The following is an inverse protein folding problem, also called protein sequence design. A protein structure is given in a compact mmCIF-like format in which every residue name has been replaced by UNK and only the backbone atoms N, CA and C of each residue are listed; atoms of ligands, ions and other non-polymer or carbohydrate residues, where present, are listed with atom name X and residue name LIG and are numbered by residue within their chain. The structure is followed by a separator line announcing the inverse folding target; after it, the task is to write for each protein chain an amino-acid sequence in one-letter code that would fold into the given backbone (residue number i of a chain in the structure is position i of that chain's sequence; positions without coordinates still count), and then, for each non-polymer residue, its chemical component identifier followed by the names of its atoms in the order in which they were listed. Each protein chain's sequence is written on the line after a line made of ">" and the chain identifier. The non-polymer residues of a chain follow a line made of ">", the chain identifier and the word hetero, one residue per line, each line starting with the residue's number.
data_IF_741992748498
#
_entry.id   IF_741992748498
#
_cell.length_a   1.000
_cell.length_b   1.000
_cell.length_c   1.000
_cell.angle_alpha   90.00
_cell.angle_beta   90.00
_cell.angle_gamma   90.00
#
_symmetry.space_group_name_H-M   'P 1'
#
loop_
_entity.id
_entity.type
_entity.pdbx_description
1 polymer ?
#
# COMPACT_ATOMS: atom_id res chain seq x y z
N UNK A 1 -1.36 8.10 28.12
CA UNK A 1 -1.11 8.77 27.20
C UNK A 1 -0.42 7.48 26.13
N UNK A 2 -1.16 6.43 25.14
CA UNK A 2 -0.86 5.89 24.35
C UNK A 2 -1.04 6.30 22.80
N UNK A 3 0.76 5.43 22.79
CA UNK A 3 0.92 6.14 20.95
C UNK A 3 0.96 4.98 20.76
N UNK A 4 0.07 5.29 19.25
CA UNK A 4 0.13 4.12 18.15
C UNK A 4 1.04 4.32 16.93
N UNK A 5 2.20 3.66 16.95
CA UNK A 5 3.47 3.65 15.80
C UNK A 5 3.06 2.41 15.04
N UNK A 6 3.32 3.01 13.55
CA UNK A 6 3.25 1.75 12.32
C UNK A 6 5.08 1.18 12.58
N UNK A 7 4.93 -0.20 12.72
CA UNK A 7 6.46 -0.73 12.11
C UNK A 7 6.01 -1.21 10.87
N UNK A 8 7.24 -0.74 10.08
CA UNK A 8 7.28 -1.17 8.58
C UNK A 8 7.56 -2.80 8.42
N UNK A 9 8.44 -3.15 9.59
CA UNK A 9 9.07 -4.41 9.22
C UNK A 9 7.81 -5.57 9.18
N UNK A 10 6.92 -5.15 9.96
CA UNK A 10 5.38 -6.31 10.08
C UNK A 10 4.48 -5.75 9.78
N UNK A 11 4.47 -4.14 9.02
CA UNK A 11 3.46 -4.08 8.16
C UNK A 11 3.42 -4.56 7.01
N UNK A 12 1.86 -5.83 6.82
CA UNK A 12 2.00 -6.56 5.95
C UNK A 12 0.76 -5.79 4.49
N UNK A 13 0.62 -4.27 4.62
CA UNK A 13 0.51 -3.35 3.72
C UNK A 13 -1.14 -3.83 3.52
N UNK A 14 -1.89 -4.43 4.49
CA UNK A 14 -3.02 -4.68 3.82
C UNK A 14 -4.20 -3.30 3.85
N UNK A 15 -3.65 -1.92 4.34
CA UNK A 15 -4.41 -1.07 4.36
C UNK A 15 -5.50 -0.67 5.35
N UNK A 16 -5.95 -1.73 6.18
CA UNK A 16 -6.64 -1.46 7.50
C UNK A 16 -6.46 -0.25 8.56
N UNK A 17 -5.05 0.21 8.65
CA UNK A 17 -4.99 0.72 9.64
C UNK A 17 -4.57 2.42 8.88
N UNK A 18 -4.65 2.74 7.77
CA UNK A 18 -4.69 3.98 6.90
C UNK A 18 -6.11 4.21 6.59
N UNK A 19 -7.49 3.17 6.97
CA UNK A 19 -8.81 3.63 6.66
C UNK A 19 -9.44 3.52 7.92
N UNK A 20 -8.95 3.13 9.16
CA UNK A 20 -9.50 2.90 10.25
C UNK A 20 -8.66 4.62 11.23
N UNK A 21 -7.88 5.13 10.70
CA UNK A 21 -7.42 6.19 11.21
C UNK A 21 -7.91 7.58 11.55
N UNK A 22 -8.48 7.95 12.41
CA UNK A 22 -9.96 8.53 12.34
C UNK A 22 -9.01 10.58 12.23
N UNK A 23 -7.23 10.17 12.24
CA UNK A 23 -6.72 11.63 11.85
C UNK A 23 -6.36 11.23 11.01
N UNK A 24 -6.86 10.24 9.98
CA UNK A 24 -6.00 10.64 8.88
C UNK A 24 -4.17 10.62 8.45
N UNK A 25 -3.76 10.10 10.04
CA UNK A 25 -2.25 10.47 10.21
C UNK A 25 -1.89 9.31 9.64
N UNK A 26 -1.85 8.06 9.02
CA UNK A 26 -1.46 6.98 8.41
C UNK A 26 -1.81 6.55 6.89
N UNK A 27 -0.64 7.13 6.03
CA UNK A 27 -1.12 6.52 4.28
C UNK A 27 -0.28 5.66 4.16
N UNK A 28 -0.83 4.81 3.32
CA UNK A 28 -0.18 3.89 2.35
C UNK A 28 0.68 4.70 1.32
N UNK A 29 2.06 4.39 1.68
CA UNK A 29 3.00 5.29 0.45
C UNK A 29 2.82 4.43 -0.43
N UNK A 30 2.88 4.50 -1.82
CA UNK A 30 3.47 3.82 -3.38
C UNK A 30 4.74 3.92 -3.20
N UNK A 31 5.32 2.42 -2.82
CA UNK A 31 6.83 1.98 -2.94
C UNK A 31 6.85 1.37 -4.25
N UNK A 32 8.12 2.03 -5.02
CA UNK A 32 8.68 1.16 -6.10
C UNK A 32 9.45 0.00 -5.38
N UNK A 33 8.43 -1.14 -5.71
CA UNK A 33 9.07 -2.41 -5.15
C UNK A 33 9.05 -2.95 -7.10
N UNK A 34 10.88 -3.09 -7.32
CA UNK A 34 11.02 -3.68 -8.72
C UNK A 34 10.34 -5.02 -8.48
N UNK A 35 9.24 -5.73 -9.04
CA UNK A 35 8.86 -7.07 -9.07
C UNK A 35 9.02 -7.70 -10.66
N UNK A 36 9.92 -8.72 -10.03
CA UNK A 36 10.41 -9.26 -11.14
C UNK A 36 9.01 -9.88 -11.55
N UNK A 37 8.54 -9.24 -12.81
CA UNK A 37 6.80 -9.49 -13.48
C UNK A 37 7.10 -11.38 -14.12
N UNK A 38 6.65 -12.13 -13.75
CA UNK A 38 6.26 -13.44 -14.35
C UNK A 38 5.40 -13.10 -15.40
N UNK A 39 5.10 -12.05 -16.04
CA UNK A 39 3.95 -12.51 -16.81
C UNK A 39 3.35 -10.60 -16.65
N UNK A 40 2.82 -10.56 -17.77
CA UNK A 40 2.41 -9.25 -17.52
C UNK A 40 1.08 -8.77 -17.22
N UNK A 41 0.85 -8.56 -15.71
CA UNK A 41 -0.46 -7.64 -15.57
C UNK A 41 -0.16 -6.78 -13.91
N UNK A 42 -0.91 -5.46 -15.15
CA UNK A 42 -1.02 -4.52 -14.43
C UNK A 42 -1.85 -4.28 -13.57
N UNK A 43 -1.71 -3.98 -12.16
CA UNK A 43 -2.55 -3.92 -11.35
C UNK A 43 -2.80 -2.37 -11.02
N UNK A 44 -3.78 -1.27 -11.68
CA UNK A 44 -3.51 -0.33 -11.57
C UNK A 44 -5.02 0.30 -12.17
N UNK A 45 -5.39 1.41 -11.30
CA UNK A 45 -6.98 2.07 -11.47
C UNK A 45 -6.85 2.75 -12.93
N UNK A 46 -5.55 3.03 -13.95
CA UNK A 46 -5.76 3.77 -14.86
C UNK A 46 -5.29 2.73 -15.77
N UNK A 47 -6.85 2.34 -16.22
CA UNK A 47 -7.51 1.52 -17.11
C UNK A 47 -6.94 2.05 -18.70
N UNK A 48 -5.62 1.24 -19.27
CA UNK A 48 -5.52 0.79 -20.42
C UNK A 48 -5.10 0.13 -20.82
N UNK A 49 -5.62 -1.04 -20.85
CA UNK A 49 -5.09 -2.67 -21.18
C UNK A 49 -4.81 -2.27 -22.80
N UNK A 50 -3.54 -2.55 -23.27
CA UNK A 50 -3.18 -3.18 -24.47
C UNK A 50 -2.08 -4.23 -24.55
N UNK A 51 -2.24 -5.22 -25.04
CA UNK A 51 -1.06 -6.43 -25.42
C UNK A 51 -1.56 -7.44 -24.18
#
# INVERSE_FOLDING_TARGET
>A
KRIMVKDEDVCLHCGLCAERCPTAAWDMQKFWYNVTKAGEVKYGCDGNGGG
#
